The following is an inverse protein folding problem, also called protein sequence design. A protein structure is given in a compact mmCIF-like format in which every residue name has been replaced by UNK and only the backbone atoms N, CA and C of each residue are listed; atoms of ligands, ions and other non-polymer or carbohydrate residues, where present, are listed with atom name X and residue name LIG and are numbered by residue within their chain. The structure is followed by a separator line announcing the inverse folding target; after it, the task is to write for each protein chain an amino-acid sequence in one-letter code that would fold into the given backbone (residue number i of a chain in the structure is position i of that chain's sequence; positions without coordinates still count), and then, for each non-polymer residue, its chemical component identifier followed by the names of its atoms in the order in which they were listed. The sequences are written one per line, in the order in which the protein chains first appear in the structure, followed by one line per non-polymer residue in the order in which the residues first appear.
data_IF_305376020601
#
_entry.id   IF_305376020601
#
_cell.length_a   1.000
_cell.length_b   1.000
_cell.length_c   1.000
_cell.angle_alpha   90.00
_cell.angle_beta   90.00
_cell.angle_gamma   90.00
#
_symmetry.space_group_name_H-M   'P 1'
#
loop_
_entity.id
_entity.type
_entity.pdbx_description
1 polymer ?
#
# COMPACT_ATOMS: atom_id res chain seq x y z
N UNK A 1 20.14 -10.43 17.41
CA UNK A 1 18.91 -9.75 18.07
C UNK A 1 17.57 -9.28 17.53
N UNK A 2 16.91 -9.67 16.69
CA UNK A 2 15.82 -9.10 15.75
C UNK A 2 15.37 -7.77 16.32
N UNK A 3 15.69 -6.54 15.41
CA UNK A 3 15.50 -5.24 16.01
C UNK A 3 13.78 -5.69 15.83
N UNK A 4 13.24 -4.67 16.58
CA UNK A 4 11.38 -4.25 16.74
C UNK A 4 10.64 -4.09 15.40
N UNK A 5 11.70 -4.18 14.19
CA UNK A 5 11.30 -3.41 12.84
C UNK A 5 10.11 -4.42 11.99
N UNK A 6 9.16 -4.08 11.28
CA UNK A 6 8.71 -4.53 10.60
C UNK A 6 8.74 -4.43 9.31
N UNK A 7 9.04 -5.27 8.23
CA UNK A 7 9.13 -5.17 6.61
C UNK A 7 7.88 -5.01 5.71
N UNK A 8 7.65 -4.41 4.86
CA UNK A 8 6.85 -4.11 3.90
C UNK A 8 7.72 -4.12 2.83
N UNK A 9 7.51 -5.11 1.95
CA UNK A 9 7.56 -4.93 0.55
C UNK A 9 7.01 -4.31 -0.59
N UNK A 10 6.99 -3.82 -1.51
CA UNK A 10 6.83 -2.57 -2.41
C UNK A 10 6.32 -3.57 -3.35
N UNK A 11 4.96 -3.52 -3.25
CA UNK A 11 4.45 -4.02 -4.62
C UNK A 11 4.42 -5.76 -4.76
N UNK A 12 5.31 -6.49 -4.52
CA UNK A 12 5.54 -7.54 -4.58
C UNK A 12 4.62 -8.85 -3.67
N UNK A 13 3.49 -9.06 -4.05
CA UNK A 13 2.56 -9.95 -3.42
C UNK A 13 3.26 -11.31 -3.19
N UNK A 14 3.40 -12.14 -3.65
CA UNK A 14 4.19 -13.13 -3.82
C UNK A 14 5.31 -13.25 -3.13
N UNK A 15 6.09 -12.31 -3.30
CA UNK A 15 7.34 -12.55 -2.25
C UNK A 15 7.09 -12.14 -0.72
N UNK A 16 6.33 -11.08 -0.58
CA UNK A 16 5.91 -10.65 1.08
C UNK A 16 5.05 -12.08 1.70
N UNK A 17 4.07 -13.15 0.84
CA UNK A 17 3.70 -14.32 1.40
C UNK A 17 4.88 -14.99 1.52
N UNK A 18 5.46 -15.06 0.89
CA UNK A 18 6.59 -16.38 0.57
C UNK A 18 7.76 -15.84 1.96
N UNK A 19 7.85 -14.57 2.33
CA UNK A 19 9.04 -14.40 3.30
C UNK A 19 7.95 -14.26 4.93
N UNK A 20 6.57 -14.09 4.67
CA UNK A 20 6.29 -13.80 6.02
C UNK A 20 6.28 -12.56 6.16
N UNK A 21 6.40 -11.32 5.27
CA UNK A 21 6.14 -10.10 5.46
C UNK A 21 5.05 -9.42 4.76
N UNK A 22 5.01 -7.95 5.46
CA UNK A 22 3.82 -6.80 5.00
C UNK A 22 3.98 -6.71 3.34
N UNK A 23 3.17 -6.03 3.13
CA UNK A 23 3.32 -5.79 1.49
C UNK A 23 2.50 -4.25 1.51
N UNK A 24 3.37 -3.12 0.73
CA UNK A 24 2.89 -1.60 0.01
C UNK A 24 2.24 -2.36 -1.10
N UNK A 25 1.03 -1.77 -1.31
CA UNK A 25 -0.11 -2.01 -2.27
C UNK A 25 0.83 -0.32 -3.54
N UNK A 26 0.46 -0.55 -4.81
CA UNK A 26 0.49 0.58 -5.42
C UNK A 26 -1.17 0.46 -5.71
N UNK A 27 -1.63 1.88 -6.09
CA UNK A 27 -2.95 2.17 -6.38
C UNK A 27 -3.30 1.11 -7.66
N UNK A 28 -2.59 0.88 -8.70
CA UNK A 28 -3.08 -0.03 -9.76
C UNK A 28 -3.47 -1.55 -8.91
N UNK A 29 -3.03 -2.04 -8.04
CA UNK A 29 -2.90 -3.53 -7.44
C UNK A 29 -4.16 -3.17 -6.47
N UNK A 30 -4.40 -2.02 -5.76
CA UNK A 30 -4.99 -1.69 -4.71
C UNK A 30 -6.46 -1.78 -5.61
N UNK A 31 -7.05 -1.11 -6.72
CA UNK A 31 -8.40 -1.46 -7.57
C UNK A 31 -8.07 -2.55 -8.13
N UNK A 32 -7.12 -3.38 -8.56
CA UNK A 32 -7.72 -4.96 -9.27
C UNK A 32 -7.64 -5.85 -8.29
N UNK A 33 -7.73 -5.71 -6.80
CA UNK A 33 -7.42 -6.77 -5.55
C UNK A 33 -9.38 -6.61 -5.29
N UNK A 34 -9.81 -8.07 -4.87
CA UNK A 34 -11.42 -7.85 -4.43
C UNK A 34 -10.99 -8.20 -3.19
N UNK A 35 -10.21 -8.56 -2.51
CA UNK A 35 -9.80 -9.32 -0.93
C UNK A 35 -8.25 -8.99 -0.81
N UNK A 36 -8.23 -8.96 0.18
CA UNK A 36 -7.30 -8.65 1.20
C UNK A 36 -5.96 -9.47 0.89
N UNK A 37 -4.85 -9.33 0.21
CA UNK A 37 -3.82 -10.69 -0.28
C UNK A 37 -3.02 -10.77 0.34
N UNK A 38 -3.20 -10.41 1.76
CA UNK A 38 -2.30 -11.34 3.08
C UNK A 38 -2.99 -11.80 4.24
N UNK A 39 -2.48 -12.87 4.70
CA UNK A 39 -3.11 -13.50 5.94
C UNK A 39 -3.50 -11.91 6.82
N UNK A 40 -4.67 -12.35 7.68
CA UNK A 40 -4.69 -11.99 8.82
C UNK A 40 -3.33 -11.59 9.92
N UNK A 41 -3.02 -10.60 10.45
CA UNK A 41 -1.40 -10.43 11.29
C UNK A 41 -0.42 -10.17 10.28
N UNK A 42 -0.57 -9.80 8.87
CA UNK A 42 0.35 -9.63 8.45
C UNK A 42 0.28 -7.70 7.75
N UNK A 43 0.75 -7.13 7.76
CA UNK A 43 0.56 -5.67 7.23
C UNK A 43 -0.01 -5.34 5.73
N UNK A 44 -0.42 -5.34 5.35
CA UNK A 44 -1.15 -4.76 4.29
C UNK A 44 -1.50 -2.78 4.03
N UNK A 45 -0.58 -2.27 3.28
CA UNK A 45 -0.34 -1.06 3.06
C UNK A 45 -0.92 -0.93 1.94
N UNK A 46 -1.52 0.83 1.27
CA UNK A 46 -1.61 1.09 0.71
C UNK A 46 -1.02 2.47 0.03
N UNK A 47 -0.39 3.00 -1.27
CA UNK A 47 -0.47 3.91 -1.65
C UNK A 47 -1.69 4.06 -2.51
N UNK A 48 -1.84 5.79 -1.82
CA UNK A 48 -3.31 6.31 -2.57
C UNK A 48 -2.94 7.62 -2.83
N UNK A 49 -4.18 8.34 -4.17
CA UNK A 49 -3.66 9.32 -4.82
C UNK A 49 -4.77 9.99 -4.57
N UNK A 50 -6.33 9.64 -4.47
CA UNK A 50 -7.58 10.17 -4.31
C UNK A 50 -8.29 9.98 -3.79
N UNK A 51 -9.31 10.36 -3.35
CA UNK A 51 -10.45 9.54 -2.91
C UNK A 51 -11.21 8.33 -2.75
N UNK A 52 -10.97 7.66 -3.97
CA UNK A 52 -11.37 6.58 -4.39
C UNK A 52 -10.54 5.62 -4.40
N UNK A 53 -9.13 5.92 -4.10
CA UNK A 53 -8.22 5.06 -3.71
C UNK A 53 -8.64 4.37 -2.40
N UNK A 54 -8.83 6.07 -1.55
CA UNK A 54 -8.60 5.74 0.06
C UNK A 54 -9.80 4.48 0.42
N UNK A 55 -10.90 4.88 -0.55
CA UNK A 55 -12.12 4.33 0.05
C UNK A 55 -11.77 2.94 -0.64
N UNK A 56 -10.91 2.71 -1.89
CA UNK A 56 -10.77 0.96 -2.28
C UNK A 56 -9.79 -0.22 -1.07
N UNK A 57 -9.15 1.17 -0.76
CA UNK A 57 -8.21 0.83 1.02
C UNK A 57 -8.98 0.39 1.78
N UNK A 58 -9.55 1.22 2.19
CA UNK A 58 -10.59 0.84 3.35
C UNK A 58 -11.68 -0.69 3.32
N UNK A 59 -12.04 -0.60 2.03
CA UNK A 59 -12.61 -1.80 1.07
C UNK A 59 -12.11 -3.37 1.55
N UNK A 60 -10.71 -3.03 1.18
CA UNK A 60 -10.32 -3.69 1.10
C UNK A 60 -9.39 -4.99 2.21
N UNK A 61 -9.60 -3.23 3.57
CA UNK A 61 -9.27 -3.57 4.81
C UNK A 61 -7.58 -3.55 5.07
N UNK A 62 -6.66 -2.82 4.50
CA UNK A 62 -5.70 -2.34 4.17
C UNK A 62 -5.50 -1.97 5.82
N UNK A 63 -3.93 -2.31 6.34
CA UNK A 63 -3.85 -1.80 7.97
C UNK A 63 -3.69 -0.18 8.12
N UNK A 64 -3.23 0.41 6.60
CA UNK A 64 -2.69 1.79 6.53
C UNK A 64 -2.74 2.30 5.04
N UNK A 65 -2.98 3.60 4.76
CA UNK A 65 -3.15 3.91 3.45
C UNK A 65 -1.74 5.17 3.84
N UNK A 66 -0.80 5.42 3.01
CA UNK A 66 -0.25 6.76 2.45
C UNK A 66 -1.20 7.36 1.21
N UNK A 67 -1.15 9.25 1.83
CA UNK A 67 -2.20 9.95 0.81
C UNK A 67 -1.39 10.88 0.56
N UNK A 68 -0.88 10.59 -0.85
CA UNK A 68 0.31 11.68 -1.77
C UNK A 68 -0.10 11.92 -2.98
N UNK A 69 0.56 12.46 -3.88
CA UNK A 69 1.74 13.87 -3.10
C UNK A 69 0.96 14.66 -2.63
N UNK A 70 1.54 15.05 -1.53
CA UNK A 70 0.99 16.36 -0.98
C UNK A 70 1.74 17.84 -1.78
N UNK A 71 2.93 17.56 -2.44
CA UNK A 71 3.52 19.13 -2.79
C UNK A 71 4.22 17.45 -4.19
N UNK A 72 4.21 18.53 -5.54
CA UNK A 72 5.19 17.93 -6.69
C UNK A 72 5.82 17.04 -6.14
N UNK A 73 6.43 16.03 -6.86
CA UNK A 73 7.66 15.33 -6.24
C UNK A 73 8.02 14.43 -7.77
N UNK A 74 9.24 14.20 -7.81
CA UNK A 74 10.40 13.62 -9.26
C UNK A 74 9.79 12.36 -8.80
N UNK A 75 9.34 11.27 -7.92
CA UNK A 75 9.00 10.18 -8.21
C UNK A 75 7.46 9.82 -8.75
N UNK A 76 6.75 11.05 -8.74
CA UNK A 76 5.01 10.97 -9.39
C UNK A 76 5.17 12.56 -10.37
N UNK A 77 6.10 12.33 -11.21
CA UNK A 77 5.86 13.03 -12.07
C UNK A 77 4.51 13.47 -12.91
N UNK A 78 3.64 15.04 -12.41
CA UNK A 78 2.73 15.30 -13.45
C UNK A 78 1.58 14.77 -12.89
N UNK A 79 1.21 14.44 -11.37
CA UNK A 79 0.39 14.10 -10.49
C UNK A 79 0.22 15.42 -9.70
N UNK A 80 -1.09 15.74 -9.69
CA UNK A 80 -1.50 16.86 -9.06
C UNK A 80 -1.34 16.95 -7.69
N UNK A 81 -0.66 17.90 -6.98
CA UNK A 81 -0.67 17.72 -5.37
C UNK A 81 -1.95 18.19 -4.82
N UNK A 82 -2.43 17.51 -3.56
CA UNK A 82 -3.00 17.84 -2.56
C UNK A 82 -3.01 19.06 -1.82
N UNK A 83 -1.95 19.72 -1.89
CA UNK A 83 -1.86 20.42 -1.07
C UNK A 83 -0.93 21.97 -2.08
#
# INVERSE_FOLDING_TARGET
RRRGVQWLLNRDIALARSLGVGVHLGGEQLLALQERPLPEGQLVAASCHDLEQLQAAQRLGCDFAVLGPVQATASHPGAAPLG
#
